data_IF_066210148870
#
_entry.id   IF_066210148870
#
_cell.length_a   1.000
_cell.length_b   1.000
_cell.length_c   1.000
_cell.angle_alpha   90.00
_cell.angle_beta   90.00
_cell.angle_gamma   90.00
#
_symmetry.space_group_name_H-M   'P 1'
#
loop_
_entity.id
_entity.type
_entity.pdbx_description
1 polymer ?
#
# COMPACT_ATOMS: atom_id res chain seq x y z
N UNK A 1 0.84 6.84 -6.79
CA UNK A 1 2.25 7.13 -7.39
C UNK A 1 3.22 7.49 -6.66
N UNK A 2 4.42 6.50 -6.82
CA UNK A 2 5.71 6.69 -6.18
C UNK A 2 6.01 8.11 -6.16
N UNK A 3 7.17 8.04 -5.09
CA UNK A 3 7.66 9.95 -4.84
C UNK A 3 8.19 10.41 -6.18
N UNK A 4 9.31 9.20 -6.56
CA UNK A 4 10.29 9.58 -8.27
C UNK A 4 9.64 9.54 -9.10
N UNK A 5 8.32 8.83 -9.22
CA UNK A 5 7.64 8.86 -10.31
C UNK A 5 6.62 10.71 -10.61
N UNK A 6 6.56 11.29 -9.20
CA UNK A 6 6.17 12.32 -9.36
C UNK A 6 7.31 13.29 -9.50
N UNK A 7 8.22 13.05 -9.38
CA UNK A 7 9.67 13.94 -9.56
C UNK A 7 10.17 13.46 -10.92
N UNK A 8 9.36 13.12 -11.49
CA UNK A 8 9.59 12.96 -13.34
C UNK A 8 11.68 12.27 -13.23
N UNK A 9 11.81 11.86 -11.74
CA UNK A 9 13.48 10.94 -12.07
C UNK A 9 12.82 9.61 -12.96
N UNK A 10 13.76 8.80 -13.14
CA UNK A 10 14.24 7.76 -13.73
C UNK A 10 13.67 6.95 -12.67
N UNK A 11 12.67 5.52 -13.04
CA UNK A 11 12.19 5.11 -12.41
C UNK A 11 12.32 2.93 -12.88
N UNK A 12 11.96 2.33 -12.23
CA UNK A 12 12.03 1.16 -12.87
C UNK A 12 10.68 0.53 -11.92
N UNK A 13 10.73 -0.67 -12.23
CA UNK A 13 9.63 -1.85 -10.86
C UNK A 13 9.10 -1.73 -9.71
N UNK A 14 10.51 -0.79 -9.02
CA UNK A 14 10.43 -0.56 -7.73
C UNK A 14 9.30 0.21 -7.33
N UNK A 15 8.51 1.29 -8.67
CA UNK A 15 7.19 2.36 -8.34
C UNK A 15 6.20 1.37 -8.05
N UNK A 16 6.25 -0.24 -8.80
CA UNK A 16 4.83 -0.77 -8.42
C UNK A 16 5.02 -1.63 -7.07
N UNK A 17 6.11 -1.40 -6.18
CA UNK A 17 5.99 -1.90 -5.10
C UNK A 17 5.63 -1.24 -3.99
N UNK A 18 6.12 0.17 -4.19
CA UNK A 18 5.17 1.47 -3.13
C UNK A 18 3.97 1.49 -3.77
N UNK A 19 2.98 1.32 -4.76
CA UNK A 19 1.99 1.32 -5.55
C UNK A 19 1.49 0.31 -4.65
N UNK A 20 1.99 -0.76 -4.01
CA UNK A 20 1.08 -1.64 -3.95
C UNK A 20 0.88 -1.33 -2.35
N UNK A 21 2.17 -1.33 -1.71
CA UNK A 21 2.44 -0.31 -0.08
C UNK A 21 1.17 0.44 -0.07
N UNK A 22 0.85 2.17 -0.73
CA UNK A 22 -0.24 2.44 -1.01
C UNK A 22 -2.10 1.80 -0.97
N UNK A 23 -1.83 0.73 -2.08
CA UNK A 23 -2.85 -0.26 -1.76
C UNK A 23 -3.19 -0.71 -0.48
N UNK A 24 -2.44 -1.39 0.32
CA UNK A 24 -2.11 -2.05 1.49
C UNK A 24 -2.88 -0.70 2.74
N UNK A 25 -2.26 0.45 2.76
CA UNK A 25 -2.69 0.93 3.40
C UNK A 25 -4.28 1.49 2.89
N UNK A 26 -4.60 1.58 1.96
CA UNK A 26 -6.55 1.72 1.70
C UNK A 26 -6.97 0.55 2.25
N UNK A 27 -6.60 -0.24 1.93
CA UNK A 27 -7.01 -1.68 2.22
C UNK A 27 -7.62 -1.44 4.15
N UNK A 28 -6.80 -1.10 4.53
CA UNK A 28 -6.47 -1.09 6.11
C UNK A 28 -7.48 0.56 6.75
N UNK A 29 -7.32 1.41 6.26
CA UNK A 29 -8.11 2.71 6.21
C UNK A 29 -9.14 2.93 5.74
N UNK A 30 -9.85 1.96 4.37
CA UNK A 30 -10.38 1.78 3.47
C UNK A 30 -10.62 3.02 2.15
N UNK A 31 -9.78 3.89 2.29
CA UNK A 31 -8.92 4.93 1.60
C UNK A 31 -7.61 4.91 0.95
N UNK A 32 -7.31 5.72 0.06
CA UNK A 32 -5.81 6.05 -0.23
C UNK A 32 -5.46 6.93 0.66
N UNK A 33 -3.80 7.40 0.96
CA UNK A 33 -3.80 8.42 1.60
C UNK A 33 -3.86 9.71 0.83
N UNK A 34 -4.22 10.82 1.53
CA UNK A 34 -4.74 12.29 1.03
C UNK A 34 -5.42 12.32 0.01
N UNK A 35 -6.96 10.69 0.23
CA UNK A 35 -8.32 11.09 -0.10
C UNK A 35 -8.84 12.68 -0.50
N UNK A 36 -9.27 13.30 0.50
CA UNK A 36 -9.95 14.41 0.88
C UNK A 36 -9.35 15.64 -0.40
N UNK A 37 -8.42 15.27 -0.65
CA UNK A 37 -7.45 16.64 -1.41
C UNK A 37 -7.59 16.26 -2.95
N UNK A 38 -7.00 17.46 -3.59
CA UNK A 38 -7.36 17.45 -4.94
C UNK A 38 -6.09 16.38 -5.38
N UNK A 39 -6.04 15.80 -6.45
CA UNK A 39 -5.16 14.64 -7.34
C UNK A 39 -3.67 15.55 -6.89
N UNK A 40 -3.41 17.00 -7.72
CA UNK A 40 -2.19 17.83 -7.24
C UNK A 40 -1.80 17.89 -5.87
N UNK A 41 -2.43 17.99 -5.04
CA UNK A 41 -2.19 18.34 -3.84
C UNK A 41 -1.76 17.06 -3.10
N UNK A 42 -2.64 15.76 -3.30
CA UNK A 42 -1.86 14.72 -2.69
C UNK A 42 -0.41 14.12 -3.38
N UNK A 43 -0.48 14.11 -4.61
CA UNK A 43 0.70 14.12 -5.45
C UNK A 43 1.79 15.12 -4.59
N UNK A 44 1.59 16.19 -4.37
CA UNK A 44 2.50 17.12 -3.84
C UNK A 44 3.11 16.58 -2.51
N UNK A 45 1.76 16.17 -1.56
CA UNK A 45 2.64 15.50 -0.19
C UNK A 45 3.14 13.94 -0.52
N UNK A 46 2.75 13.17 -1.47
CA UNK A 46 3.36 12.22 -1.65
C UNK A 46 4.79 12.12 -1.71
N UNK A 47 5.12 13.14 -2.77
CA UNK A 47 6.70 13.81 -2.77
C UNK A 47 7.44 14.23 -1.85
N UNK A 48 7.04 15.71 -0.94
CA UNK A 48 7.86 16.36 0.22
C UNK A 48 7.59 15.68 1.57
N UNK A 49 6.36 15.01 1.76
CA UNK A 49 6.29 14.56 2.94
C UNK A 49 6.72 13.10 3.46
N UNK A 50 7.22 12.39 4.96
CA UNK A 50 7.21 10.94 5.08
C UNK A 50 6.16 10.26 4.48
N UNK A 51 6.62 9.12 4.77
CA UNK A 51 6.21 7.94 3.98
C UNK A 51 4.56 8.04 4.65
N UNK A 52 2.75 7.24 4.16
CA UNK A 52 2.03 7.18 4.87
C UNK A 52 2.44 6.04 5.93
N UNK A 53 1.40 5.88 7.13
CA UNK A 53 1.84 5.35 8.12
C UNK A 53 0.36 5.04 8.25
N UNK A 54 -0.05 4.13 8.93
CA UNK A 54 -1.20 3.10 9.51
C UNK A 54 -1.12 2.96 10.73
N UNK A 55 -2.15 3.49 11.63
CA UNK A 55 -2.59 3.04 13.13
C UNK A 55 -2.89 1.60 13.25
N UNK A 56 -3.34 0.85 14.46
CA UNK A 56 -4.08 -0.16 14.76
C UNK A 56 -3.16 -1.34 13.80
N UNK A 57 -2.52 -1.23 13.32
CA UNK A 57 -2.03 -2.99 12.31
C UNK A 57 -0.91 -3.35 13.29
N UNK A 58 -1.21 -4.36 12.85
CA UNK A 58 0.04 -5.65 13.95
C UNK A 58 1.50 -5.31 13.42
N UNK A 59 2.44 -5.55 14.13
CA UNK A 59 3.67 -5.24 14.23
C UNK A 59 4.39 -5.74 12.81
N UNK A 60 4.00 -7.35 12.25
CA UNK A 60 4.35 -7.91 11.17
C UNK A 60 3.95 -7.73 10.10
N UNK A 61 2.47 -6.53 10.09
CA UNK A 61 2.02 -5.60 9.16
C UNK A 61 2.65 -4.70 8.68
N UNK A 62 3.13 -3.66 9.74
CA UNK A 62 3.81 -2.58 9.69
C UNK A 62 5.55 -2.88 9.42
N UNK A 63 5.97 -3.92 9.69
CA UNK A 63 7.28 -3.81 9.11
C UNK A 63 7.15 -4.55 8.03
N UNK A 64 6.01 -5.14 6.82
CA UNK A 64 5.90 -5.42 5.59
C UNK A 64 5.84 -4.19 4.96
N UNK A 65 4.94 -3.08 5.57
CA UNK A 65 4.85 -1.26 4.64
C UNK A 65 5.92 -0.80 4.96
N UNK A 66 6.30 -0.85 6.00
CA UNK A 66 7.71 -0.10 6.41
C UNK A 66 8.77 -0.31 4.81
N UNK A 67 8.93 -1.95 4.30
CA UNK A 67 9.68 -2.21 3.30
C UNK A 67 9.05 -2.10 2.17
N UNK A 68 7.76 -1.61 1.62
CA UNK A 68 7.23 -1.46 0.54
C UNK A 68 7.23 0.29 0.45
N UNK A 69 7.15 1.10 1.72
CA UNK A 69 6.60 2.40 1.49
C UNK A 69 8.49 3.05 1.68
N UNK A 70 9.68 2.24 1.61
CA UNK A 70 10.61 3.22 1.34
C UNK A 70 10.79 4.39 0.93
N UNK A 71 11.14 5.58 0.98
CA UNK A 71 11.13 6.64 0.28
C UNK A 71 12.73 6.40 -1.12
N UNK A 72 13.35 6.31 -0.23
CA UNK A 72 14.92 5.48 -1.52
C UNK A 72 14.08 4.45 -2.36
N UNK A 73 13.90 4.32 -3.99
CA UNK A 73 14.24 3.28 -4.14
C UNK A 73 15.12 2.28 -4.51
N UNK A 74 16.32 2.33 -4.35
CA UNK A 74 17.36 1.86 -4.18
C UNK A 74 17.57 0.93 -2.65
N UNK A 75 16.72 0.73 -1.89
CA UNK A 75 16.64 0.47 -0.49
C UNK A 75 14.88 -0.22 -0.18
N UNK A 76 14.38 0.30 -1.40
CA UNK A 76 12.90 -0.60 -1.93
C UNK A 76 12.93 -1.85 -1.46
N UNK A 77 12.21 -2.63 -0.44
CA UNK A 77 12.34 -4.31 -0.87
C UNK A 77 12.09 -4.40 -2.43
N UNK A 78 12.63 -5.67 -3.39
CA UNK A 78 11.54 -5.81 -4.13
C UNK A 78 10.55 -6.41 -3.91
N UNK A 79 9.82 -6.92 -5.26
CA UNK A 79 9.03 -7.79 -4.98
C UNK A 79 8.78 -8.98 -4.32
N UNK A 80 10.29 -10.14 -5.09
CA UNK A 80 11.06 -11.32 -4.54
C UNK A 80 11.17 -11.34 -3.44
N UNK A 81 11.87 -10.11 -2.42
CA UNK A 81 11.89 -9.97 -1.04
C UNK A 81 10.85 -9.76 -0.21
N UNK A 82 9.87 -9.24 -0.74
CA UNK A 82 8.61 -9.40 -0.07
C UNK A 82 7.58 -11.08 0.13
N UNK A 83 7.86 -11.71 -1.20
CA UNK A 83 7.25 -12.96 -1.25
C UNK A 83 7.42 -13.78 -0.36
N UNK A 84 8.87 -13.47 0.27
CA UNK A 84 9.59 -13.94 1.57
C UNK A 84 9.36 -13.03 3.14
N UNK A 85 8.56 -12.69 3.11
CA UNK A 85 8.19 -11.30 4.59
C UNK A 85 7.15 -12.13 4.84
N UNK A 86 7.22 -12.37 6.64
CA UNK A 86 6.71 -13.16 7.43
C UNK A 86 5.20 -12.90 7.60
N UNK A 87 4.50 -11.45 6.93
CA UNK A 87 3.26 -10.69 6.32
C UNK A 87 3.10 -12.20 5.70
N UNK A 88 3.08 -12.51 4.75
CA UNK A 88 2.49 -12.83 3.40
C UNK A 88 2.62 -14.50 4.23
N UNK A 89 3.77 -15.07 4.86
CA UNK A 89 3.29 -16.75 5.15
C UNK A 89 2.12 -16.61 6.52
N UNK A 90 1.26 -15.54 6.53
CA UNK A 90 0.02 -15.62 7.50
C UNK A 90 -1.01 -15.45 6.18
N UNK A 91 -0.68 -15.74 4.94
CA UNK A 91 -1.97 -15.96 3.73
C UNK A 91 -3.10 -17.05 4.13
N UNK A 92 -3.90 -17.03 4.02
CA UNK A 92 -5.20 -18.11 4.11
C UNK A 92 -5.74 -18.14 3.04
N UNK A 93 -6.68 -19.61 3.09
CA UNK A 93 -7.00 -20.42 1.94
C UNK A 93 -7.83 -18.82 0.92
N UNK A 94 -7.88 -19.46 -0.39
CA UNK A 94 -8.83 -18.25 -1.43
C UNK A 94 -10.00 -17.83 -0.43
N UNK A 95 -10.68 -19.34 -0.23
CA UNK A 95 -12.02 -19.30 0.45
C UNK A 95 -12.18 -17.92 1.86
N UNK A 96 -11.08 -17.32 2.45
CA UNK A 96 -11.21 -16.62 3.26
C UNK A 96 -12.00 -14.93 2.53
N UNK A 97 -11.48 -15.05 1.29
CA UNK A 97 -12.10 -13.90 0.87
C UNK A 97 -13.76 -13.93 0.54
N UNK A 98 -14.39 -15.35 0.24
CA UNK A 98 -15.74 -15.47 -0.26
C UNK A 98 -16.93 -14.52 0.36
N UNK A 99 -16.69 -14.00 1.81
CA UNK A 99 -17.25 -13.58 2.97
C UNK A 99 -17.29 -12.22 2.17
N UNK A 100 -16.42 -11.94 2.32
CA UNK A 100 -16.09 -10.34 1.54
C UNK A 100 -16.91 -10.18 0.38
N UNK A 101 -16.91 -10.91 -0.51
CA UNK A 101 -17.62 -10.94 -2.17
C UNK A 101 -18.72 -10.97 -1.73
N UNK A 102 -19.76 -11.59 -0.97
CA UNK A 102 -20.84 -12.37 -0.39
C UNK A 102 -21.29 -10.90 0.08
N UNK A 103 -20.57 -10.28 0.96
CA UNK A 103 -21.08 -9.08 2.06
C UNK A 103 -21.30 -8.05 0.96
N UNK A 104 -20.90 -7.92 -0.05
CA UNK A 104 -20.64 -6.99 -0.79
C UNK A 104 -21.92 -7.19 -2.21
N UNK A 105 -21.96 -8.21 -1.91
CA UNK A 105 -23.09 -9.05 -3.10
C UNK A 105 -24.66 -8.67 -2.74
N UNK A 106 -24.51 -9.20 -1.44
CA UNK A 106 -25.95 -9.19 -0.66
C UNK A 106 -26.24 -7.38 0.23
N UNK A 107 -25.61 -6.96 0.28
CA UNK A 107 -25.35 -5.52 0.71
C UNK A 107 -25.89 -4.67 -0.42
N UNK A 108 -27.91 -4.64 -0.05
CA UNK A 108 -28.88 -3.32 -0.04
C UNK A 108 -27.95 -1.98 0.29
N UNK A 109 -27.35 -0.92 -0.12
CA UNK A 109 -27.49 0.07 -0.25
C UNK A 109 -28.83 0.71 0.01
N UNK A 110 -29.51 0.71 1.42
CA UNK A 110 -29.97 1.66 1.80
C UNK A 110 -29.41 2.57 2.82
#
# INVERSE_FOLDING_TARGET
>A
MAPEVISKSPYGTEVDVWSMGIMVVEMVDGEPPYFSETPVAAMKRLRDEPAPTVRNISPVLKDFLDRMLTRDPLERASATDLLEHPFLLQSGSPQCLVPLVEQYRNGHYC
#
